data_IF_579240350207
#
_entry.id   IF_579240350207
#
_cell.length_a   1.000
_cell.length_b   1.000
_cell.length_c   1.000
_cell.angle_alpha   90.00
_cell.angle_beta   90.00
_cell.angle_gamma   90.00
#
_symmetry.space_group_name_H-M   'P 1'
#
loop_
_entity.id
_entity.type
_entity.pdbx_description
1 polymer ?
#
# COMPACT_ATOMS: atom_id res chain seq x y z
N UNK A 1 -55.01 -49.09 -47.98
CA UNK A 1 -54.19 -48.39 -48.85
C UNK A 1 -52.51 -48.56 -47.97
N UNK A 2 -51.69 -49.08 -48.74
CA UNK A 2 -50.16 -49.63 -48.34
C UNK A 2 -49.61 -48.30 -47.73
N UNK A 3 -48.67 -48.86 -46.38
CA UNK A 3 -47.23 -48.80 -46.06
C UNK A 3 -47.00 -47.19 -46.34
N UNK A 4 -46.29 -47.07 -45.14
CA UNK A 4 -45.06 -47.85 -44.42
C UNK A 4 -44.13 -47.06 -43.10
N UNK A 5 -43.27 -47.16 -42.19
CA UNK A 5 -42.65 -46.66 -41.37
C UNK A 5 -42.34 -45.40 -41.68
N UNK A 6 -41.79 -44.66 -41.07
CA UNK A 6 -40.80 -43.38 -40.60
C UNK A 6 -39.55 -44.22 -40.44
N UNK A 7 -38.77 -43.07 -41.05
CA UNK A 7 -37.09 -43.14 -41.21
C UNK A 7 -36.82 -41.72 -40.79
N UNK A 8 -35.91 -41.34 -40.08
CA UNK A 8 -35.22 -40.15 -39.73
C UNK A 8 -33.86 -39.72 -40.54
N UNK A 9 -34.07 -39.13 -41.18
CA UNK A 9 -32.29 -39.17 -42.10
C UNK A 9 -30.88 -38.92 -41.21
N UNK A 10 -30.11 -39.32 -41.25
CA UNK A 10 -29.05 -39.54 -40.43
C UNK A 10 -28.44 -37.71 -40.54
N UNK A 11 -27.41 -38.13 -39.27
CA UNK A 11 -26.66 -36.43 -38.97
C UNK A 11 -26.01 -36.53 -39.73
N UNK A 12 -25.56 -34.94 -39.52
CA UNK A 12 -24.02 -34.47 -40.45
C UNK A 12 -22.96 -34.98 -39.93
N UNK A 13 -21.88 -35.46 -40.57
CA UNK A 13 -20.50 -35.61 -40.13
C UNK A 13 -19.98 -34.77 -38.94
N UNK A 14 -19.11 -35.63 -37.95
CA UNK A 14 -18.62 -35.06 -36.99
C UNK A 14 -17.35 -33.80 -37.84
N UNK A 15 -17.77 -32.50 -37.22
CA UNK A 15 -16.70 -31.69 -37.42
C UNK A 15 -15.49 -31.84 -36.53
N UNK A 16 -14.43 -32.57 -36.85
CA UNK A 16 -13.23 -32.01 -35.91
C UNK A 16 -12.84 -30.91 -35.35
N UNK A 17 -13.21 -30.51 -33.89
CA UNK A 17 -12.69 -29.74 -33.36
C UNK A 17 -10.75 -29.88 -33.57
N UNK A 18 -10.39 -30.08 -34.39
CA UNK A 18 -9.22 -29.22 -34.34
C UNK A 18 -8.38 -28.56 -33.03
N UNK A 19 -8.27 -29.00 -31.72
CA UNK A 19 -7.81 -28.32 -30.99
C UNK A 19 -6.43 -28.80 -31.53
N UNK A 20 -6.00 -27.50 -31.71
CA UNK A 20 -4.67 -26.90 -31.67
C UNK A 20 -4.28 -26.41 -30.37
N UNK A 21 -4.08 -27.68 -29.93
CA UNK A 21 -2.88 -27.95 -28.30
C UNK A 21 -1.78 -27.04 -28.99
N UNK A 22 -1.38 -26.04 -28.69
CA UNK A 22 -0.61 -25.11 -28.66
C UNK A 22 0.41 -26.14 -28.00
N UNK A 23 1.50 -26.88 -29.16
CA UNK A 23 3.00 -27.36 -27.86
C UNK A 23 2.94 -26.70 -26.88
N UNK A 24 3.00 -27.57 -25.64
CA UNK A 24 3.79 -26.54 -24.36
C UNK A 24 4.97 -25.97 -24.75
N UNK A 25 5.19 -24.99 -24.25
CA UNK A 25 6.75 -24.71 -25.07
C UNK A 25 7.82 -24.86 -23.65
N UNK A 26 9.35 -25.71 -24.65
CA UNK A 26 10.42 -26.39 -24.13
C UNK A 26 10.66 -25.49 -22.85
N UNK A 27 11.24 -26.16 -21.82
CA UNK A 27 11.45 -25.69 -20.79
C UNK A 27 12.88 -25.39 -20.93
N UNK A 28 14.06 -24.72 -20.29
CA UNK A 28 15.01 -24.16 -20.30
C UNK A 28 16.02 -25.48 -20.21
N UNK A 29 17.00 -25.59 -21.11
CA UNK A 29 17.87 -26.12 -21.53
C UNK A 29 19.29 -26.50 -20.68
N UNK A 30 20.17 -27.39 -21.15
CA UNK A 30 21.04 -26.62 -20.48
C UNK A 30 22.41 -25.50 -20.70
N UNK A 31 22.59 -24.03 -19.82
CA UNK A 31 23.51 -23.18 -20.59
C UNK A 31 24.17 -24.23 -21.68
N UNK A 32 24.81 -23.27 -23.13
CA UNK A 32 25.62 -23.99 -23.48
C UNK A 32 27.31 -23.06 -24.01
N UNK A 33 26.99 -21.75 -23.63
CA UNK A 33 27.99 -21.14 -24.40
C UNK A 33 28.65 -20.24 -22.91
N UNK A 34 28.24 -19.35 -21.74
CA UNK A 34 28.59 -18.89 -20.77
C UNK A 34 29.54 -19.96 -19.54
N UNK A 35 30.33 -19.16 -18.73
CA UNK A 35 29.49 -17.96 -18.36
C UNK A 35 29.87 -16.55 -19.19
N UNK A 36 29.48 -15.43 -19.04
CA UNK A 36 29.46 -14.74 -19.64
C UNK A 36 29.79 -13.47 -18.63
N UNK A 37 30.69 -12.63 -18.43
CA UNK A 37 30.96 -12.26 -17.60
C UNK A 37 30.94 -10.58 -17.69
N UNK A 38 30.29 -9.39 -16.40
CA UNK A 38 29.69 -8.38 -17.16
C UNK A 38 30.66 -7.14 -15.61
N UNK A 39 31.73 -6.56 -16.06
CA UNK A 39 32.39 -5.85 -15.36
C UNK A 39 32.16 -4.19 -15.25
N UNK A 40 31.35 -3.45 -15.97
CA UNK A 40 31.38 -2.24 -15.83
C UNK A 40 29.71 -1.78 -16.08
N UNK A 41 29.49 -0.70 -16.36
CA UNK A 41 28.02 0.27 -16.86
C UNK A 41 27.89 -0.44 -18.61
N UNK A 42 26.77 0.09 -18.87
CA UNK A 42 26.38 -0.56 -20.42
C UNK A 42 25.98 1.03 -20.75
N UNK A 43 27.20 1.28 -21.84
CA UNK A 43 27.33 2.39 -22.76
C UNK A 43 26.31 2.22 -23.93
N UNK A 44 25.83 0.90 -24.49
CA UNK A 44 24.97 0.53 -25.53
C UNK A 44 24.15 -0.16 -24.70
N UNK A 45 22.93 -0.44 -25.91
CA UNK A 45 22.06 -1.69 -25.13
C UNK A 45 22.53 -3.35 -26.04
N UNK A 46 22.17 -3.89 -24.86
CA UNK A 46 22.83 -5.45 -25.29
C UNK A 46 21.90 -6.28 -24.64
N UNK A 47 21.69 -7.69 -24.83
CA UNK A 47 21.02 -8.78 -24.57
C UNK A 47 22.12 -9.41 -23.91
N UNK A 48 21.66 -9.84 -22.65
CA UNK A 48 21.78 -10.96 -21.74
C UNK A 48 21.09 -12.31 -22.27
N UNK A 49 21.72 -13.36 -22.85
CA UNK A 49 21.35 -14.41 -23.73
C UNK A 49 21.02 -15.87 -22.57
N UNK A 50 20.11 -16.59 -22.96
CA UNK A 50 20.38 -17.73 -22.34
C UNK A 50 21.37 -18.74 -22.70
N UNK A 51 22.12 -18.35 -23.94
CA UNK A 51 23.05 -18.98 -24.42
C UNK A 51 24.58 -18.99 -23.48
N UNK A 52 24.67 -17.57 -23.16
CA UNK A 52 25.50 -16.85 -22.28
C UNK A 52 25.62 -17.20 -20.91
N UNK A 53 24.58 -18.13 -20.35
CA UNK A 53 24.45 -17.92 -19.23
C UNK A 53 25.33 -18.94 -18.08
N UNK A 54 25.15 -19.14 -16.74
CA UNK A 54 25.80 -17.93 -16.67
C UNK A 54 26.03 -16.31 -16.76
N UNK A 55 25.48 -15.58 -16.63
CA UNK A 55 25.97 -13.95 -16.77
C UNK A 55 25.98 -13.60 -15.18
N UNK A 56 27.34 -13.32 -15.04
CA UNK A 56 28.28 -13.00 -13.67
C UNK A 56 28.32 -11.50 -13.89
N UNK A 57 27.81 -10.85 -12.89
CA UNK A 57 28.50 -9.38 -12.84
C UNK A 57 28.94 -9.20 -11.31
N UNK A 58 30.22 -8.94 -12.01
CA UNK A 58 31.36 -8.35 -10.89
C UNK A 58 31.63 -7.39 -10.02
N UNK A 59 30.80 -6.53 -11.32
CA UNK A 59 30.94 -5.10 -11.04
C UNK A 59 29.31 -4.75 -10.85
N UNK A 60 29.02 -3.34 -9.49
CA UNK A 60 27.95 -2.82 -10.23
C UNK A 60 27.69 -2.36 -11.46
N UNK A 61 26.29 -2.74 -12.39
CA UNK A 61 25.75 -2.42 -13.37
C UNK A 61 25.39 -1.33 -13.47
N UNK A 62 25.63 -0.14 -14.25
CA UNK A 62 24.57 1.07 -14.51
C UNK A 62 24.18 0.89 -15.67
N UNK A 63 22.80 1.46 -16.02
CA UNK A 63 22.35 1.60 -17.66
C UNK A 63 22.36 2.79 -17.71
N UNK A 64 23.24 3.67 -18.94
CA UNK A 64 23.18 4.35 -19.24
C UNK A 64 22.10 5.34 -20.10
N UNK A 65 22.36 6.39 -20.03
CA UNK A 65 21.15 7.20 -20.75
C UNK A 65 20.54 6.65 -22.08
N UNK A 66 19.32 6.10 -22.38
CA UNK A 66 19.13 5.53 -23.80
C UNK A 66 19.34 3.98 -23.74
N UNK A 67 19.70 3.50 -22.56
CA UNK A 67 20.27 1.95 -22.85
C UNK A 67 18.98 1.06 -22.53
N UNK A 68 18.98 0.12 -23.15
CA UNK A 68 17.84 -1.03 -22.69
C UNK A 68 19.07 -1.92 -22.66
N UNK A 69 19.05 -3.04 -21.32
CA UNK A 69 19.40 -4.31 -20.79
C UNK A 69 18.37 -5.13 -21.19
N UNK A 70 18.54 -6.40 -22.53
CA UNK A 70 17.45 -7.13 -22.73
C UNK A 70 17.72 -8.81 -22.08
N UNK A 71 17.19 -9.02 -21.67
CA UNK A 71 17.48 -10.41 -20.66
C UNK A 71 16.63 -11.26 -21.04
N UNK A 72 16.67 -12.56 -21.89
CA UNK A 72 16.26 -13.60 -22.57
C UNK A 72 15.30 -14.38 -21.87
N UNK A 73 14.43 -15.27 -21.83
CA UNK A 73 13.49 -16.16 -20.88
C UNK A 73 15.07 -17.29 -20.60
N UNK A 74 15.08 -18.50 -19.77
CA UNK A 74 15.82 -19.04 -19.32
C UNK A 74 17.47 -18.42 -19.10
N UNK A 75 17.30 -16.94 -18.95
CA UNK A 75 18.82 -16.66 -18.61
C UNK A 75 19.12 -16.71 -17.11
N UNK A 76 20.31 -16.90 -16.48
CA UNK A 76 20.43 -16.97 -14.94
C UNK A 76 21.71 -15.79 -14.93
N UNK A 77 21.16 -14.63 -13.91
CA UNK A 77 22.19 -13.81 -13.71
C UNK A 77 22.92 -14.32 -12.16
N UNK A 78 23.62 -14.20 -12.16
CA UNK A 78 24.58 -14.68 -10.89
C UNK A 78 25.10 -12.79 -10.51
N UNK A 79 24.99 -12.36 -9.18
CA UNK A 79 25.53 -11.14 -9.10
C UNK A 79 26.49 -11.40 -7.38
N UNK A 80 27.65 -10.93 -7.28
CA UNK A 80 28.52 -10.75 -6.38
C UNK A 80 27.96 -10.24 -5.54
N UNK A 81 29.01 -10.21 -4.08
CA UNK A 81 28.67 -9.47 -2.71
C UNK A 81 28.45 -7.76 -3.46
N UNK A 82 27.84 -7.07 -2.99
CA UNK A 82 27.72 -5.50 -2.59
C UNK A 82 27.78 -5.26 -4.75
N UNK A 83 27.04 -6.00 -5.36
CA UNK A 83 27.02 -5.90 -6.83
C UNK A 83 25.38 -5.97 -7.08
N UNK A 84 24.99 -4.86 -7.95
CA UNK A 84 23.67 -5.00 -8.58
C UNK A 84 23.25 -4.51 -9.88
N UNK A 85 21.83 -3.92 -10.12
CA UNK A 85 21.54 -3.28 -11.12
C UNK A 85 21.35 -1.85 -11.24
N UNK A 86 21.52 -0.71 -11.76
CA UNK A 86 20.88 0.39 -11.63
C UNK A 86 20.49 1.01 -12.85
N UNK A 87 19.14 1.38 -12.96
CA UNK A 87 18.47 2.01 -14.08
C UNK A 87 17.81 3.07 -13.64
N UNK A 88 18.54 4.35 -13.68
CA UNK A 88 18.06 5.64 -12.99
C UNK A 88 17.76 6.90 -14.37
N UNK A 89 18.97 6.67 -15.81
CA UNK A 89 18.88 7.29 -16.51
C UNK A 89 17.53 7.34 -17.25
N UNK A 90 17.38 8.58 -18.28
CA UNK A 90 16.39 8.97 -19.19
C UNK A 90 16.66 7.82 -20.35
N UNK A 91 15.70 7.24 -20.30
CA UNK A 91 15.50 6.09 -21.46
C UNK A 91 16.22 5.09 -20.85
N UNK A 92 16.93 5.54 -19.95
CA UNK A 92 17.13 3.24 -19.42
C UNK A 92 16.49 2.68 -19.06
N UNK A 93 16.55 1.08 -19.77
CA UNK A 93 15.24 0.68 -19.55
C UNK A 93 15.61 -1.05 -19.64
N UNK A 94 15.59 -2.34 -18.26
CA UNK A 94 15.65 -3.31 -17.77
C UNK A 94 14.25 -4.04 -18.16
N UNK A 95 14.40 -4.90 -19.01
CA UNK A 95 13.66 -6.00 -19.95
C UNK A 95 14.27 -7.58 -19.61
N UNK A 96 13.39 -8.01 -18.49
CA UNK A 96 13.50 -9.53 -18.00
C UNK A 96 12.03 -10.08 -18.42
N UNK A 97 11.77 -10.33 -19.49
CA UNK A 97 10.28 -11.48 -20.02
C UNK A 97 10.53 -12.54 -20.10
N UNK A 98 10.99 -13.23 -18.91
CA UNK A 98 10.31 -14.52 -19.05
C UNK A 98 9.00 -15.09 -19.93
N UNK A 99 9.10 -16.53 -19.60
CA UNK A 99 7.44 -17.15 -19.03
C UNK A 99 7.50 -18.01 -18.14
N UNK A 100 6.41 -18.61 -18.12
CA UNK A 100 5.96 -20.11 -17.02
C UNK A 100 7.14 -21.23 -17.53
N UNK A 101 7.15 -21.72 -18.83
CA UNK A 101 7.83 -22.65 -19.38
C UNK A 101 9.82 -22.50 -19.15
N UNK A 102 9.75 -21.01 -19.33
CA UNK A 102 10.90 -20.27 -19.90
C UNK A 102 11.63 -18.88 -18.65
N UNK A 103 11.90 -19.10 -17.10
CA UNK A 103 11.37 -18.36 -16.27
C UNK A 103 13.25 -17.79 -16.37
N UNK A 104 13.10 -16.21 -16.13
CA UNK A 104 14.66 -15.57 -15.47
C UNK A 104 14.77 -15.94 -14.40
N UNK A 105 16.45 -15.81 -14.09
CA UNK A 105 16.75 -16.38 -12.63
C UNK A 105 17.94 -15.01 -11.62
N UNK A 106 17.51 -14.08 -10.89
CA UNK A 106 19.10 -13.53 -10.26
C UNK A 106 19.04 -13.60 -8.96
N UNK A 107 20.30 -14.35 -8.54
CA UNK A 107 20.75 -15.02 -7.97
C UNK A 107 22.00 -14.34 -7.12
N UNK A 108 22.90 -14.59 -5.26
CA UNK A 108 23.86 -14.03 -5.50
C UNK A 108 24.82 -15.58 -5.97
N UNK A 109 26.06 -14.88 -6.57
CA UNK A 109 26.87 -15.60 -6.74
C UNK A 109 27.54 -16.60 -5.91
N UNK A 110 27.74 -17.66 -6.12
CA UNK A 110 28.05 -18.96 -4.64
C UNK A 110 27.72 -18.32 -3.49
N UNK A 111 25.77 -17.74 -3.82
CA UNK A 111 25.19 -17.59 -2.10
C UNK A 111 25.71 -16.12 -1.86
N UNK A 112 26.56 -15.28 -2.03
CA UNK A 112 26.66 -13.78 -1.84
C UNK A 112 25.27 -13.12 -1.84
N UNK A 113 25.74 -11.94 -0.86
CA UNK A 113 24.03 -11.10 -0.63
C UNK A 113 25.03 -10.44 -1.49
N UNK A 114 24.06 -10.04 -2.76
CA UNK A 114 24.18 -8.64 -3.96
C UNK A 114 23.02 -7.69 -3.57
N UNK A 115 23.11 -6.39 -3.84
CA UNK A 115 22.59 -5.29 -3.47
C UNK A 115 21.11 -5.41 -4.00
N UNK A 116 21.07 -4.93 -4.97
CA UNK A 116 19.37 -4.89 -5.39
C UNK A 116 19.67 -4.84 -6.83
N UNK A 117 18.31 -5.10 -7.41
CA UNK A 117 17.88 -4.31 -9.27
C UNK A 117 16.89 -2.98 -8.41
N UNK A 118 17.81 -1.58 -8.67
CA UNK A 118 17.84 -0.22 -8.01
C UNK A 118 16.65 0.40 -9.95
N UNK A 119 15.74 0.96 -9.47
CA UNK A 119 15.39 1.64 -10.04
C UNK A 119 14.93 3.39 -10.17
N UNK A 120 15.57 3.85 -10.58
CA UNK A 120 15.14 5.41 -10.32
C UNK A 120 14.41 6.19 -11.74
N UNK A 121 13.21 7.23 -11.43
CA UNK A 121 12.46 7.60 -12.34
C UNK A 121 13.53 8.87 -13.04
N UNK A 122 13.65 9.10 -14.47
CA UNK A 122 13.22 7.92 -15.23
C UNK A 122 13.28 6.85 -16.05
N UNK A 123 14.14 6.24 -15.10
CA UNK A 123 14.85 4.69 -15.79
C UNK A 123 13.41 3.84 -15.04
N UNK A 124 13.38 3.04 -16.00
CA UNK A 124 12.10 1.59 -15.47
C UNK A 124 12.95 0.22 -16.01
N UNK A 125 11.75 -0.72 -15.23
CA UNK A 125 12.22 -1.93 -15.13
C UNK A 125 10.78 -2.70 -15.53
N UNK A 126 11.02 -3.94 -16.91
CA UNK A 126 9.99 -4.61 -16.58
C UNK A 126 10.31 -6.21 -16.65
N UNK A 127 9.88 -6.51 -15.41
CA UNK A 127 9.83 -8.10 -15.10
C UNK A 127 8.49 -9.10 -15.59
N UNK A 128 8.67 -9.97 -15.85
CA UNK A 128 7.98 -11.05 -16.42
C UNK A 128 8.61 -12.54 -16.08
N UNK A 129 7.64 -13.15 -15.12
CA UNK A 129 8.58 -14.63 -15.07
C UNK A 129 9.81 -14.35 -14.45
N UNK A 130 9.92 -13.49 -13.08
CA UNK A 130 11.23 -13.26 -12.52
C UNK A 130 11.76 -13.87 -11.29
N UNK A 131 12.36 -14.92 -11.30
CA UNK A 131 12.86 -14.81 -9.68
C UNK A 131 14.23 -14.35 -9.26
N UNK A 132 13.79 -13.47 -7.98
CA UNK A 132 15.06 -12.99 -7.72
C UNK A 132 15.17 -13.39 -6.09
N UNK A 133 16.18 -14.04 -5.97
CA UNK A 133 16.30 -14.52 -4.59
C UNK A 133 17.80 -13.96 -4.27
N UNK A 134 17.72 -13.99 -2.54
CA UNK A 134 19.15 -13.92 -1.55
C UNK A 134 19.51 -12.10 -2.05
N UNK A 135 18.89 -10.67 -1.97
CA UNK A 135 19.39 -9.77 -2.72
C UNK A 135 19.08 -8.85 -1.21
N UNK A 136 19.68 -7.77 -1.36
CA UNK A 136 19.20 -6.64 -0.15
C UNK A 136 20.50 -5.90 0.55
N UNK A 137 21.82 -6.18 -0.25
CA UNK A 137 22.97 -5.73 0.60
C UNK A 137 23.25 -4.65 0.57
N UNK A 138 22.33 -3.79 -0.32
CA UNK A 138 22.24 -2.57 0.00
C UNK A 138 21.16 -1.69 1.28
N UNK A 139 21.66 -1.29 2.46
CA UNK A 139 21.31 -0.50 3.54
C UNK A 139 20.64 0.51 3.34
N UNK A 140 21.16 1.33 2.28
CA UNK A 140 20.56 2.20 1.55
C UNK A 140 18.80 2.42 1.29
N UNK A 141 18.80 1.17 0.98
CA UNK A 141 17.75 1.11 -0.06
C UNK A 141 16.77 -0.16 0.80
N UNK A 142 16.79 0.07 2.10
CA UNK A 142 16.02 -0.73 3.31
C UNK A 142 16.30 -2.26 3.19
N UNK A 143 17.50 -2.34 2.93
CA UNK A 143 18.42 -3.99 2.49
C UNK A 143 17.04 -4.70 1.49
N UNK A 144 16.48 -4.17 0.06
CA UNK A 144 15.45 -4.42 -0.40
C UNK A 144 16.09 -5.16 -1.54
N UNK A 145 15.77 -6.50 -1.94
CA UNK A 145 15.91 -6.84 -3.50
C UNK A 145 15.61 -6.47 -4.87
N UNK A 146 14.22 -5.40 -4.65
CA UNK A 146 13.95 -4.73 -5.80
C UNK A 146 13.49 -3.34 -5.01
N UNK A 147 14.42 -2.20 -5.82
CA UNK A 147 13.87 -0.71 -5.10
C UNK A 147 13.55 -0.07 -6.63
N UNK A 148 12.47 0.87 -6.22
CA UNK A 148 12.33 1.99 -6.73
C UNK A 148 12.04 2.99 -6.41
N UNK A 149 12.74 3.84 -6.94
CA UNK A 149 12.40 5.65 -6.81
C UNK A 149 11.86 6.08 -7.51
N UNK A 150 10.56 7.29 -7.39
CA UNK A 150 10.13 8.63 -8.23
C UNK A 150 10.79 9.86 -8.28
N UNK A 151 9.95 10.55 -8.47
CA UNK A 151 10.80 12.53 -8.84
C UNK A 151 9.95 12.69 -7.34
N UNK A 152 9.09 12.49 -6.37
CA UNK A 152 9.01 12.95 -5.13
C UNK A 152 7.57 14.00 -5.65
N UNK A 153 6.92 13.84 -6.82
CA UNK A 153 5.85 14.55 -7.43
C UNK A 153 4.97 13.41 -7.24
N UNK A 154 3.72 13.83 -7.66
CA UNK A 154 2.62 13.61 -7.80
C UNK A 154 2.02 13.92 -9.55
N UNK A 155 1.43 12.92 -10.09
CA UNK A 155 1.34 11.12 -10.03
C UNK A 155 2.64 10.76 -9.55
N UNK A 156 2.32 9.65 -9.02
CA UNK A 156 3.30 8.75 -8.65
C UNK A 156 3.72 8.26 -9.86
N UNK A 157 5.19 8.12 -10.19
CA UNK A 157 6.09 7.75 -11.20
C UNK A 157 6.40 5.73 -11.36
N UNK A 158 5.81 5.10 -12.45
CA UNK A 158 5.28 4.00 -12.78
C UNK A 158 6.76 3.60 -13.49
N UNK A 159 7.09 3.25 -12.32
CA UNK A 159 9.08 3.13 -12.51
C UNK A 159 9.15 1.71 -12.49
N UNK A 160 8.24 0.32 -12.37
CA UNK A 160 8.66 -1.04 -11.86
C UNK A 160 7.33 -1.80 -12.54
N UNK A 161 7.73 -2.61 -13.47
CA UNK A 161 6.19 -3.52 -13.89
C UNK A 161 6.67 -4.78 -13.33
N UNK A 162 6.31 -5.63 -13.00
CA UNK A 162 6.02 -7.49 -12.11
C UNK A 162 4.92 -7.58 -12.76
N UNK A 163 5.02 -9.11 -13.24
CA UNK A 163 4.17 -9.81 -13.72
C UNK A 163 4.49 -11.38 -13.51
N UNK A 164 3.65 -12.12 -12.53
CA UNK A 164 4.95 -13.40 -12.09
C UNK A 164 5.70 -13.34 -11.63
N UNK A 165 6.26 -12.26 -10.60
CA UNK A 165 7.55 -12.28 -10.47
C UNK A 165 7.53 -12.58 -8.55
N UNK A 166 8.61 -13.49 -8.07
CA UNK A 166 9.12 -14.29 -6.88
C UNK A 166 10.40 -13.61 -6.64
N UNK A 167 9.92 -12.78 -5.31
CA UNK A 167 11.08 -12.48 -4.55
C UNK A 167 11.19 -13.18 -3.30
N UNK A 168 12.25 -13.87 -2.83
CA UNK A 168 12.68 -14.26 -2.10
C UNK A 168 13.93 -15.10 -0.88
N UNK A 169 14.05 -14.63 0.57
CA UNK A 169 14.78 -14.44 0.75
C UNK A 169 15.56 -13.06 0.81
N UNK A 170 15.46 -12.06 0.76
CA UNK A 170 15.88 -10.79 0.89
C UNK A 170 16.15 -10.55 2.12
N UNK A 171 17.03 -9.51 2.42
CA UNK A 171 18.06 -9.17 3.40
C UNK A 171 17.18 -8.34 4.18
N UNK A 172 16.38 -7.40 3.56
CA UNK A 172 15.24 -6.42 4.25
C UNK A 172 14.10 -6.74 3.54
N UNK A 173 13.54 -5.64 3.06
CA UNK A 173 11.92 -5.48 2.17
C UNK A 173 12.54 -6.16 1.10
N UNK A 174 11.46 -6.96 0.72
CA UNK A 174 11.06 -7.29 -0.91
C UNK A 174 11.26 -6.53 -1.60
N UNK A 175 10.61 -6.25 -2.07
CA UNK A 175 10.35 -4.64 -2.57
C UNK A 175 10.21 -3.23 -1.74
N UNK A 176 10.84 -2.12 -2.33
CA UNK A 176 10.96 -0.84 -1.71
C UNK A 176 10.39 0.03 -2.66
N UNK A 177 8.94 0.90 -2.60
CA UNK A 177 8.95 1.75 -3.36
C UNK A 177 8.81 3.28 -2.68
N UNK A 178 9.71 4.26 -3.02
CA UNK A 178 9.36 5.91 -2.26
C UNK A 178 9.76 6.91 -3.61
N UNK A 179 9.43 8.17 -3.08
CA UNK A 179 9.57 8.92 -3.40
C UNK A 179 8.75 8.91 -4.77
N UNK A 180 7.33 8.76 -4.10
CA UNK A 180 6.56 8.42 -5.44
C UNK A 180 6.72 8.17 -6.28
N UNK A 181 7.16 6.84 -6.50
CA UNK A 181 7.20 5.99 -7.37
C UNK A 181 5.62 4.82 -7.11
N UNK A 182 5.37 3.94 -8.15
CA UNK A 182 4.23 3.05 -8.22
C UNK A 182 4.70 1.78 -9.02
N UNK A 183 4.46 0.86 -9.02
CA UNK A 183 4.11 -0.15 -9.85
C UNK A 183 3.51 0.15 -11.01
N UNK A 184 3.77 -0.30 -12.41
CA UNK A 184 3.48 0.30 -13.83
C UNK A 184 2.13 -0.50 -14.12
N UNK A 185 1.30 -0.03 -14.64
CA UNK A 185 -0.08 -0.79 -15.38
C UNK A 185 0.34 -2.06 -15.52
N UNK A 186 -1.06 -3.33 -15.52
CA UNK A 186 -0.12 -4.71 -15.99
C UNK A 186 0.70 -5.00 -15.01
N UNK A 187 0.79 -4.80 -13.58
CA UNK A 187 1.46 -5.44 -12.88
C UNK A 187 0.61 -6.32 -11.94
N UNK A 188 0.89 -7.53 -11.99
CA UNK A 188 0.32 -8.85 -11.05
C UNK A 188 1.09 -10.21 -10.84
N UNK A 189 0.48 -10.72 -9.63
CA UNK A 189 1.12 -12.48 -9.44
C UNK A 189 2.48 -11.87 -8.66
N UNK A 190 2.33 -11.09 -8.08
CA UNK A 190 3.70 -10.78 -7.39
C UNK A 190 4.06 -11.35 -5.82
N UNK A 191 4.92 -12.27 -5.46
CA UNK A 191 4.83 -13.06 -4.45
C UNK A 191 6.51 -12.79 -3.54
N UNK A 192 6.11 -12.48 -2.50
CA UNK A 192 7.31 -12.05 -1.83
C UNK A 192 7.28 -13.13 0.01
N UNK A 193 8.17 -13.86 -0.14
CA UNK A 193 8.54 -14.79 0.72
C UNK A 193 9.47 -14.77 1.46
N UNK A 194 9.96 -15.29 3.10
CA UNK A 194 11.05 -15.44 3.23
C UNK A 194 12.23 -14.34 3.66
N UNK A 195 11.34 -13.14 3.49
CA UNK A 195 11.97 -11.57 3.60
C UNK A 195 12.03 -10.63 4.45
N UNK A 196 12.96 -10.19 4.85
CA UNK A 196 12.49 -9.13 6.19
C UNK A 196 14.04 -9.47 7.74
N UNK A 197 14.42 -8.12 7.54
CA UNK A 197 15.24 -8.55 9.09
C UNK A 197 14.65 -7.93 10.44
N UNK A 198 15.29 -7.69 11.30
CA UNK A 198 14.37 -6.91 12.46
C UNK A 198 14.61 -5.28 11.97
N UNK A 199 15.50 -4.79 11.11
CA UNK A 199 15.46 -3.39 11.00
C UNK A 199 14.31 -2.65 9.88
N UNK A 200 14.07 -4.07 9.08
CA UNK A 200 12.92 -3.59 7.86
C UNK A 200 12.33 -5.15 7.85
N UNK A 201 11.32 -5.57 8.29
CA UNK A 201 10.86 -6.90 8.78
C UNK A 201 9.63 -6.93 7.50
N UNK A 202 9.23 -6.09 6.67
CA UNK A 202 8.11 -6.24 6.04
C UNK A 202 8.28 -6.86 4.75
N UNK A 203 7.46 -7.66 3.69
CA UNK A 203 7.93 -7.94 2.48
C UNK A 203 7.72 -6.57 1.33
N UNK A 204 7.06 -5.56 1.75
CA UNK A 204 6.83 -4.45 0.86
C UNK A 204 6.60 -3.16 1.67
N UNK A 205 7.81 -2.43 1.34
CA UNK A 205 7.91 -0.74 1.97
C UNK A 205 7.43 0.15 1.01
N UNK A 206 6.38 0.92 1.13
CA UNK A 206 6.18 2.34 0.03
C UNK A 206 5.87 3.32 1.17
N UNK A 207 5.20 4.52 0.05
CA UNK A 207 5.55 5.58 -0.02
C UNK A 207 4.21 5.67 -0.19
N UNK A 208 3.02 6.75 0.51
CA UNK A 208 1.73 6.97 0.19
C UNK A 208 0.63 6.99 -0.87
N UNK A 209 1.96 7.66 -1.85
CA UNK A 209 1.41 7.40 -3.42
C UNK A 209 1.24 6.14 -4.24
N UNK A 210 2.27 5.03 -3.88
CA UNK A 210 2.06 3.82 -4.46
C UNK A 210 0.96 3.08 -3.90
N UNK A 211 -0.38 3.68 -2.87
CA UNK A 211 -0.90 2.55 -2.27
C UNK A 211 -2.08 1.49 -3.54
N UNK A 212 -2.43 2.04 -4.47
CA UNK A 212 -3.34 1.91 -5.48
C UNK A 212 -2.97 1.15 -6.40
N UNK A 213 -1.36 0.85 -6.98
CA UNK A 213 -0.63 0.26 -7.50
C UNK A 213 -0.10 -0.97 -7.00
N UNK A 214 -0.29 -1.72 -5.98
CA UNK A 214 0.14 -2.90 -5.25
C UNK A 214 -0.68 -3.84 -6.08
N UNK A 215 0.48 -4.92 -6.42
CA UNK A 215 -0.14 -5.80 -7.53
C UNK A 215 -0.83 -7.40 -6.52
N UNK A 216 -1.71 -7.58 -7.01
CA UNK A 216 -2.45 -9.31 -6.46
C UNK A 216 -1.46 -9.68 -6.49
N UNK A 217 -1.18 -10.94 -4.87
CA UNK A 217 0.04 -11.48 -4.98
C UNK A 217 -0.06 -12.10 -3.47
N UNK A 218 1.50 -12.41 -2.98
CA UNK A 218 1.57 -13.43 -2.04
C UNK A 218 2.41 -12.52 -0.90
N UNK A 219 2.22 -11.69 0.13
CA UNK A 219 2.86 -11.47 0.72
C UNK A 219 3.47 -11.67 2.12
N UNK A 220 3.04 -13.31 2.33
CA UNK A 220 2.94 -14.03 3.25
C UNK A 220 4.10 -14.98 3.79
N UNK A 221 4.21 -15.03 5.09
CA UNK A 221 6.04 -16.19 4.63
C UNK A 221 6.97 -15.49 5.00
N UNK A 222 6.93 -13.93 5.60
CA UNK A 222 8.00 -13.09 5.90
C UNK A 222 8.33 -13.51 6.96
N UNK A 223 9.31 -12.40 7.52
CA UNK A 223 9.68 -12.11 8.98
C UNK A 223 8.00 -11.17 9.68
N UNK A 224 7.49 -10.22 9.27
CA UNK A 224 6.52 -9.43 9.44
C UNK A 224 5.67 -9.56 8.19
N UNK A 225 4.47 -10.39 8.40
CA UNK A 225 3.74 -10.36 7.27
C UNK A 225 2.86 -8.84 7.51
N UNK A 226 2.91 -8.26 7.38
CA UNK A 226 2.31 -6.71 6.62
C UNK A 226 3.45 -5.63 6.01
N UNK A 227 2.31 -5.20 5.36
CA UNK A 227 3.53 -3.74 4.26
C UNK A 227 2.95 -2.43 4.76
N UNK A 228 4.04 -2.17 5.01
CA UNK A 228 4.61 -0.59 5.56
C UNK A 228 3.98 0.37 4.76
N UNK A 229 3.44 1.27 4.95
CA UNK A 229 3.20 2.25 4.43
C UNK A 229 3.86 3.87 5.40
N UNK A 230 5.28 4.32 4.21
CA UNK A 230 5.59 4.79 4.69
C UNK A 230 5.54 6.76 4.71
N UNK A 231 5.10 7.63 5.96
CA UNK A 231 4.95 9.04 5.33
C UNK A 231 5.93 10.08 4.55
N UNK A 232 6.05 9.91 3.24
CA UNK A 232 6.87 10.60 2.33
C UNK A 232 6.67 12.01 1.66
N UNK A 233 4.80 11.99 1.64
CA UNK A 233 4.56 13.46 0.63
C UNK A 233 5.12 13.21 -0.20
N UNK A 234 5.20 14.18 -1.40
CA UNK A 234 5.14 14.71 -2.40
C UNK A 234 4.95 16.34 -2.61
N UNK A 235 5.66 16.45 -3.80
CA UNK A 235 5.65 17.98 -4.12
C UNK A 235 5.39 19.06 -3.08
N UNK A 236 6.65 18.58 -2.17
CA UNK A 236 7.12 19.68 -1.29
C UNK A 236 5.90 19.74 0.10
N UNK A 237 4.58 18.87 -0.12
CA UNK A 237 3.54 18.45 0.84
C UNK A 237 3.33 17.10 1.77
N UNK A 238 3.21 16.92 2.58
CA UNK A 238 2.90 15.58 3.15
C UNK A 238 1.12 15.07 2.79
N UNK A 239 1.33 13.75 2.83
CA UNK A 239 0.54 13.23 2.71
C UNK A 239 -0.49 12.83 1.06
N UNK A 240 -1.05 12.34 0.78
CA UNK A 240 -1.70 11.09 -0.11
C UNK A 240 -2.47 12.88 -0.88
N UNK A 241 -2.23 12.97 -2.14
CA UNK A 241 -2.23 13.69 -3.28
C UNK A 241 -3.15 13.16 -4.44
N UNK A 242 -3.86 12.10 -4.58
CA UNK A 242 -4.61 11.24 -5.72
C UNK A 242 -5.50 10.52 -4.96
N UNK A 243 -6.57 10.52 -5.40
CA UNK A 243 -7.33 9.56 -5.19
C UNK A 243 -6.65 8.28 -4.86
N UNK A 244 -7.24 7.11 -4.11
CA UNK A 244 -6.48 6.03 -4.16
C UNK A 244 -7.40 4.88 -3.29
N UNK A 245 -7.66 3.68 -4.05
CA UNK A 245 -8.17 2.80 -3.26
C UNK A 245 -7.16 1.90 -2.57
N UNK A 246 -7.39 1.58 -1.04
CA UNK A 246 -6.75 0.33 -0.46
C UNK A 246 -7.15 -0.68 -0.70
N UNK A 247 -6.47 -1.88 -1.44
CA UNK A 247 -7.52 -2.82 -1.78
C UNK A 247 -6.97 -4.12 -0.32
N UNK A 248 -7.48 -4.73 0.00
CA UNK A 248 -7.25 -6.61 0.48
C UNK A 248 -6.54 -7.26 -0.29
N UNK A 249 -5.33 -7.53 0.39
CA UNK A 249 -3.94 -8.01 0.10
C UNK A 249 -3.89 -9.44 0.54
N UNK A 250 -4.68 -9.91 1.56
CA UNK A 250 -4.82 -10.97 2.42
C UNK A 250 -3.71 -10.93 3.62
N UNK A 251 -3.18 -9.24 3.59
CA UNK A 251 -2.23 -8.72 5.15
C UNK A 251 -2.61 -7.64 5.63
N UNK A 252 -2.23 -7.34 6.59
CA UNK A 252 -2.13 -5.73 7.48
C UNK A 252 -1.59 -4.95 6.66
N UNK A 253 -1.68 -3.29 6.17
CA UNK A 253 -0.66 -2.26 6.40
C UNK A 253 -0.87 -1.89 7.72
N UNK A 254 0.32 -1.28 7.60
CA UNK A 254 1.57 -0.69 9.23
C UNK A 254 1.21 0.35 8.65
N UNK A 255 0.87 1.51 8.97
CA UNK A 255 1.38 2.83 9.03
C UNK A 255 2.54 3.46 10.22
N UNK A 256 3.83 3.99 9.63
CA UNK A 256 4.78 4.63 9.46
C UNK A 256 5.48 3.30 11.25
N UNK A 257 7.14 3.72 10.95
CA UNK A 257 8.26 2.85 11.58
C UNK A 257 8.84 3.79 12.80
N UNK A 258 8.33 5.24 12.70
CA UNK A 258 8.64 6.24 13.26
C UNK A 258 7.25 6.93 14.45
N UNK A 259 7.61 7.27 15.77
CA UNK A 259 6.39 8.19 16.19
C UNK A 259 6.48 9.50 15.63
N UNK A 260 5.02 9.72 15.84
CA UNK A 260 4.80 11.01 15.01
C UNK A 260 4.56 11.35 13.74
N UNK A 261 4.30 10.33 12.41
CA UNK A 261 3.85 10.28 11.51
C UNK A 261 2.37 10.44 11.15
N UNK A 262 2.30 11.36 10.49
CA UNK A 262 0.92 11.42 9.66
C UNK A 262 0.59 10.85 8.76
N UNK A 263 -0.69 10.01 8.48
CA UNK A 263 -1.04 9.66 7.79
C UNK A 263 -2.34 10.31 7.20
N UNK A 264 -1.94 11.77 6.21
CA UNK A 264 -2.77 12.77 5.40
C UNK A 264 -3.66 12.27 4.48
N UNK A 265 -4.84 13.08 4.46
CA UNK A 265 -5.29 12.83 2.94
C UNK A 265 -5.52 14.07 2.99
N UNK A 266 -5.54 14.44 1.43
CA UNK A 266 -5.93 16.03 1.40
C UNK A 266 -5.58 16.82 2.32
N UNK A 267 -3.96 17.48 1.72
CA UNK A 267 -2.94 18.08 2.47
C UNK A 267 -3.22 19.65 1.68
N UNK A 268 -3.69 20.11 0.98
CA UNK A 268 -4.12 21.38 0.08
C UNK A 268 -4.33 22.73 0.86
N UNK A 269 -4.94 22.57 1.95
CA UNK A 269 -5.88 23.23 2.36
C UNK A 269 -7.20 24.18 1.18
N UNK A 270 -8.16 24.98 1.73
CA UNK A 270 -8.99 25.67 1.20
C UNK A 270 -8.41 26.04 -0.25
N UNK A 271 -9.58 24.73 -0.71
CA UNK A 271 -9.56 25.19 -2.40
C UNK A 271 -8.59 24.11 -3.30
N UNK A 272 -8.10 23.67 -2.60
CA UNK A 272 -7.70 21.99 -2.83
C UNK A 272 -8.32 21.05 -3.87
N UNK A 273 -7.73 20.41 -4.77
CA UNK A 273 -8.53 19.34 -5.37
C UNK A 273 -8.53 18.39 -4.25
N UNK A 274 -10.05 17.78 -4.58
CA UNK A 274 -10.75 16.91 -3.47
C UNK A 274 -9.83 15.70 -4.24
N UNK A 275 -9.08 15.15 -2.47
CA UNK A 275 -8.34 13.63 -2.24
C UNK A 275 -9.31 12.67 -2.00
N UNK A 276 -9.79 11.54 -2.32
CA UNK A 276 -10.34 10.83 -1.63
C UNK A 276 -9.53 9.30 -1.57
N UNK A 277 -9.42 8.70 -0.21
CA UNK A 277 -9.16 7.73 0.12
C UNK A 277 -10.22 6.45 0.29
N UNK A 278 -10.35 5.63 -0.86
CA UNK A 278 -11.68 4.62 -0.60
C UNK A 278 -10.69 3.21 0.01
N UNK A 279 -11.17 2.57 0.95
CA UNK A 279 -10.76 1.20 1.53
C UNK A 279 -11.90 0.47 1.47
N UNK A 280 -11.02 -0.73 0.98
CA UNK A 280 -12.05 -1.85 0.66
C UNK A 280 -12.30 -2.84 1.43
N UNK A 281 -13.69 -3.63 1.52
CA UNK A 281 -14.04 -4.57 2.82
C UNK A 281 -12.56 -5.49 3.17
N UNK A 282 -12.34 -5.57 4.59
CA UNK A 282 -11.55 -6.69 5.22
C UNK A 282 -10.50 -6.24 5.35
N UNK A 283 -9.80 -4.99 4.77
CA UNK A 283 -8.70 -4.09 5.34
C UNK A 283 -8.57 -3.96 7.11
N UNK A 284 -7.39 -3.93 7.29
CA UNK A 284 -6.92 -3.61 7.90
C UNK A 284 -5.84 -2.83 8.59
N UNK A 285 -5.52 -1.49 8.69
CA UNK A 285 -4.69 -0.65 8.70
C UNK A 285 -3.90 -1.24 10.63
N UNK A 286 -2.67 -0.77 10.46
CA UNK A 286 -1.97 -0.65 12.34
C UNK A 286 -1.45 0.73 12.24
N UNK A 287 -1.45 1.08 13.14
CA UNK A 287 -0.81 2.72 13.34
C UNK A 287 0.37 2.15 14.44
N UNK A 288 1.40 2.73 14.04
CA UNK A 288 2.82 2.71 15.33
C UNK A 288 2.46 3.81 15.86
N UNK A 289 2.27 3.35 17.50
CA UNK A 289 1.89 4.01 18.82
C UNK A 289 2.60 5.86 18.57
N UNK A 290 1.79 6.76 18.74
CA UNK A 290 1.74 7.77 18.68
C UNK A 290 1.71 8.57 17.20
N UNK A 291 1.50 7.58 16.15
CA UNK A 291 0.97 7.95 14.81
C UNK A 291 -0.41 7.96 14.61
N UNK A 292 -0.94 9.28 13.72
CA UNK A 292 -2.09 9.80 13.50
C UNK A 292 -2.99 9.45 11.55
N UNK A 293 -4.05 9.56 12.33
CA UNK A 293 -4.59 9.04 10.28
C UNK A 293 -5.15 10.43 10.59
N UNK A 294 -5.43 11.79 9.49
CA UNK A 294 -6.17 12.47 9.44
C UNK A 294 -6.76 13.20 7.95
N UNK A 295 -7.60 13.32 8.18
CA UNK A 295 -8.38 13.60 6.65
C UNK A 295 -8.46 15.55 7.05
N UNK A 296 -7.43 15.86 6.27
CA UNK A 296 -7.30 17.38 6.74
C UNK A 296 -6.22 17.68 7.33
N UNK A 297 -5.17 18.34 7.37
CA UNK A 297 -4.68 18.46 9.03
C UNK A 297 -4.80 19.94 9.24
N UNK A 298 -5.16 20.49 8.86
CA UNK A 298 -5.01 22.37 9.01
C UNK A 298 -6.57 22.21 9.62
N UNK A 299 -6.86 22.44 10.89
CA UNK A 299 -8.06 23.12 11.19
C UNK A 299 -8.80 24.60 10.97
N UNK A 300 -9.79 24.43 10.67
CA UNK A 300 -10.67 26.03 9.71
C UNK A 300 -12.07 25.55 9.35
N UNK A 301 -12.71 26.68 9.26
CA UNK A 301 -13.98 26.92 9.01
C UNK A 301 -13.92 27.06 7.39
N UNK A 302 -12.70 25.71 6.59
CA UNK A 302 -13.35 25.40 4.98
C UNK A 302 -13.85 23.80 4.71
N UNK A 303 -13.86 23.64 3.56
CA UNK A 303 -14.40 22.40 3.36
C UNK A 303 -12.86 21.60 3.30
N UNK A 304 -12.84 20.68 4.03
CA UNK A 304 -11.51 19.54 3.66
C UNK A 304 -11.27 19.27 2.32
N UNK A 305 -9.96 19.19 2.17
CA UNK A 305 -9.57 19.29 0.57
C UNK A 305 -9.96 17.47 0.45
N UNK A 306 -9.52 16.60 1.75
CA UNK A 306 -9.91 15.29 1.99
C UNK A 306 -11.05 14.74 1.90
N UNK A 307 -11.41 13.55 1.57
CA UNK A 307 -12.36 12.50 1.96
C UNK A 307 -11.80 10.92 2.72
N UNK A 308 -12.59 10.24 3.39
CA UNK A 308 -11.94 8.65 3.15
C UNK A 308 -13.26 8.05 3.26
N UNK A 309 -13.49 7.14 2.56
CA UNK A 309 -14.50 6.23 2.48
C UNK A 309 -14.20 4.36 2.80
N UNK A 310 -14.12 4.51 4.13
CA UNK A 310 -14.03 3.15 3.97
C UNK A 310 -15.53 2.49 4.14
N UNK A 311 -15.95 1.52 3.19
CA UNK A 311 -16.62 0.76 2.60
C UNK A 311 -16.68 -0.98 3.62
N UNK A 312 -16.81 -1.02 4.99
CA UNK A 312 -16.36 -2.52 5.40
C UNK A 312 -17.80 -3.15 5.51
N UNK A 313 -17.76 -4.44 5.11
CA UNK A 313 -19.21 -5.07 5.68
C UNK A 313 -19.18 -5.60 6.91
N UNK A 314 -20.48 -6.36 7.49
CA UNK A 314 -20.32 -6.82 8.46
C UNK A 314 -19.47 -8.64 8.52
N UNK A 315 -19.59 -8.73 7.50
CA UNK A 315 -18.63 -10.08 7.02
C UNK A 315 -17.35 -9.53 6.99
N UNK A 316 -17.09 -8.25 7.02
CA UNK A 316 -15.40 -8.05 6.31
C UNK A 316 -15.44 -6.68 6.69
N UNK A 317 -16.17 -6.43 7.93
CA UNK A 317 -15.11 -5.26 8.88
C UNK A 317 -13.86 -4.51 8.52
N UNK A 318 -13.57 -3.20 8.33
CA UNK A 318 -12.61 -2.88 8.01
C UNK A 318 -11.81 -2.06 9.48
N UNK A 319 -10.57 -2.43 9.71
CA UNK A 319 -10.30 -2.48 10.85
C UNK A 319 -9.19 -1.26 11.31
N UNK A 320 -9.48 -0.21 11.87
CA UNK A 320 -8.23 0.67 12.10
C UNK A 320 -7.63 0.67 13.71
N UNK A 321 -6.61 -0.10 13.78
CA UNK A 321 -6.07 -0.47 15.08
C UNK A 321 -4.33 -0.33 15.53
N UNK A 322 -4.58 -0.38 16.85
CA UNK A 322 -2.46 -0.07 17.11
C UNK A 322 -1.68 -0.99 16.24
N UNK A 323 -0.46 -0.99 16.31
CA UNK A 323 0.34 -1.81 15.65
C UNK A 323 1.49 -2.10 16.52
N UNK A 324 1.14 -2.21 18.12
CA UNK A 324 2.19 -2.09 19.61
C UNK A 324 1.87 -4.01 19.46
N UNK A 325 2.99 -4.47 19.91
CA UNK A 325 2.97 -6.35 20.13
C UNK A 325 2.03 -6.27 21.17
N UNK A 326 1.31 -5.81 22.36
CA UNK A 326 0.54 -5.42 23.46
C UNK A 326 -0.42 -4.32 23.50
N UNK A 327 -1.27 -3.95 22.07
CA UNK A 327 -2.36 -2.94 22.32
C UNK A 327 -3.22 -2.45 23.38
N UNK A 328 -2.66 -0.80 23.37
CA UNK A 328 -3.33 -0.56 24.65
C UNK A 328 -4.01 0.40 24.20
N UNK A 329 -5.59 1.52 24.72
CA UNK A 329 -6.16 2.47 24.50
C UNK A 329 -5.07 3.76 24.92
N UNK A 330 -4.91 4.00 23.50
CA UNK A 330 -4.51 5.65 23.02
C UNK A 330 -2.95 5.23 22.80
N UNK A 331 -2.93 3.98 22.21
CA UNK A 331 -1.87 3.66 21.24
C UNK A 331 -1.41 4.36 19.87
N UNK A 332 -2.83 4.98 18.78
CA UNK A 332 -2.87 6.08 18.05
C UNK A 332 -3.64 6.64 18.40
N UNK A 333 -3.50 8.19 17.69
CA UNK A 333 -4.80 9.16 17.37
C UNK A 333 -6.16 9.37 17.30
N UNK A 334 -6.53 8.08 16.55
CA UNK A 334 -7.65 8.27 16.49
C UNK A 334 -7.75 8.78 14.59
N UNK A 335 -9.21 8.50 14.26
CA UNK A 335 -9.22 9.71 12.94
C UNK A 335 -9.83 10.96 13.39
N UNK A 336 -9.02 11.97 12.26
CA UNK A 336 -8.84 13.09 12.44
C UNK A 336 -9.38 13.97 11.27
N UNK A 337 -10.58 15.18 11.77
CA UNK A 337 -11.12 15.81 10.44
C UNK A 337 -10.95 17.03 11.11
N UNK A 338 -9.98 17.63 10.72
CA UNK A 338 -9.46 19.55 10.65
C UNK A 338 -10.42 20.28 9.72
N UNK A 339 -10.69 19.96 8.82
CA UNK A 339 -11.76 20.90 7.47
C UNK A 339 -13.44 20.56 8.19
N UNK A 340 -14.21 21.19 7.33
CA UNK A 340 -15.27 20.25 7.34
C UNK A 340 -15.45 19.45 6.84
N UNK A 341 -16.08 18.29 7.06
CA UNK A 341 -15.69 16.84 6.40
C UNK A 341 -16.81 17.30 5.29
N UNK A 342 -16.26 16.42 4.57
CA UNK A 342 -17.00 16.56 2.84
C UNK A 342 -18.14 15.16 2.72
N UNK A 343 -18.81 15.51 1.75
CA UNK A 343 -20.19 14.54 1.88
C UNK A 343 -19.78 13.12 1.32
N UNK A 344 -18.67 13.11 0.41
CA UNK A 344 -17.94 12.13 0.14
C UNK A 344 -17.16 10.63 0.92
N UNK A 345 -17.59 11.40 2.42
CA UNK A 345 -17.14 10.49 3.97
C UNK A 345 -17.85 9.54 4.03
N UNK A 346 -17.62 8.20 4.55
CA UNK A 346 -18.31 7.11 4.86
C UNK A 346 -17.48 6.29 5.54
N UNK A 347 -17.94 5.89 6.58
CA UNK A 347 -17.38 5.16 7.74
C UNK A 347 -18.89 4.01 7.73
N UNK A 348 -18.56 3.09 6.82
CA UNK A 348 -19.91 1.89 7.60
C UNK A 348 -19.02 0.20 7.80
N UNK A 349 -19.74 0.05 8.60
CA UNK A 349 -18.96 -1.19 9.24
C UNK A 349 -16.90 -1.36 9.57
N UNK A 350 -17.12 -0.37 10.38
CA UNK A 350 -15.41 -0.01 11.06
C UNK A 350 -15.35 -0.81 12.39
N UNK A 351 -14.40 -1.02 12.63
CA UNK A 351 -13.82 -0.79 13.86
C UNK A 351 -13.16 -0.32 14.20
N UNK A 352 -13.05 0.41 15.08
CA UNK A 352 -11.72 1.77 15.37
C UNK A 352 -11.45 1.38 17.25
N UNK A 353 -10.16 1.12 16.99
CA UNK A 353 -9.73 0.16 18.35
C UNK A 353 -8.10 0.59 19.01
N UNK A 354 -7.87 0.82 20.29
CA UNK A 354 -6.96 1.26 20.48
C UNK A 354 -6.52 2.65 20.53
N UNK A 355 -7.30 3.62 19.94
CA UNK A 355 -7.17 5.22 19.68
C UNK A 355 -7.29 5.56 21.02
N UNK A 356 -7.14 6.92 20.67
CA UNK A 356 -7.09 8.03 21.43
C UNK A 356 -5.69 8.79 22.63
N UNK A 357 -4.73 8.84 21.10
CA UNK A 357 -3.03 8.92 21.55
C UNK A 357 -3.74 10.77 21.69
N UNK A 358 -3.04 11.58 22.30
CA UNK A 358 -3.27 12.93 23.16
C UNK A 358 -2.84 13.59 21.67
N UNK A 359 -3.66 14.19 20.99
CA UNK A 359 -3.84 15.37 20.13
C UNK A 359 -2.88 16.28 20.01
N UNK A 360 -3.04 17.09 21.42
CA UNK A 360 -2.38 18.40 21.70
C UNK A 360 -3.61 19.31 21.40
N UNK A 361 -4.52 18.95 21.20
CA UNK A 361 -5.71 19.82 20.07
C UNK A 361 -6.84 20.80 21.37
N UNK A 362 -6.70 21.65 20.98
CA UNK A 362 -8.11 22.78 21.83
C UNK A 362 -9.16 22.75 20.58
N UNK A 363 -10.33 22.44 20.95
CA UNK A 363 -11.47 22.27 20.92
C UNK A 363 -12.77 22.96 21.29
N UNK A 364 -13.75 23.45 20.74
CA UNK A 364 -14.76 23.98 21.46
C UNK A 364 -15.70 22.92 21.62
N UNK A 365 -16.57 22.87 23.20
CA UNK A 365 -16.99 21.61 23.99
C UNK A 365 -18.17 22.18 24.72
N UNK A 366 -19.35 21.91 25.05
CA UNK A 366 -20.07 22.40 26.09
C UNK A 366 -20.00 20.89 27.12
N UNK A 367 -18.88 20.04 27.34
CA UNK A 367 -18.41 19.23 27.97
C UNK A 367 -17.31 20.23 29.00
N UNK A 368 -17.45 19.52 30.10
CA UNK A 368 -16.32 19.69 31.41
C UNK A 368 -14.72 18.70 30.93
N UNK A 369 -14.29 19.04 30.02
CA UNK A 369 -13.23 18.06 29.48
C UNK A 369 -12.10 18.80 30.07
N UNK A 370 -10.74 17.64 30.08
CA UNK A 370 -9.73 18.49 29.93
C UNK A 370 -8.80 18.18 28.95
N UNK A 371 -9.06 16.92 28.31
CA UNK A 371 -8.46 16.53 26.63
C UNK A 371 -9.51 16.13 25.90
N UNK A 372 -9.23 16.52 24.09
CA UNK A 372 -9.98 15.87 23.08
C UNK A 372 -9.86 14.83 22.56
N UNK A 373 -8.86 14.07 23.08
CA UNK A 373 -8.80 13.04 22.42
C UNK A 373 -9.67 12.03 22.58
N UNK A 374 -10.03 11.28 21.22
CA UNK A 374 -10.72 10.01 20.63
C UNK A 374 -10.34 9.22 20.15
N UNK A 375 -11.48 8.31 19.78
CA UNK A 375 -10.77 7.69 18.43
C UNK A 375 -11.82 8.62 16.80
N UNK A 376 -12.40 9.52 16.59
CA UNK A 376 -13.09 10.07 16.00
C UNK A 376 -13.32 11.56 16.69
N UNK A 377 -12.44 12.44 15.61
CA UNK A 377 -12.05 13.77 16.19
C UNK A 377 -12.67 15.02 15.01
N UNK A 378 -13.47 15.63 15.09
CA UNK A 378 -14.25 16.56 14.89
C UNK A 378 -14.06 17.89 14.74
N UNK A 379 -13.31 18.88 14.26
CA UNK A 379 -12.92 20.29 14.45
C UNK A 379 -14.21 21.08 14.17
N UNK A 380 -14.69 20.94 13.07
CA UNK A 380 -15.83 21.40 12.04
C UNK A 380 -17.10 20.32 12.20
N UNK A 381 -18.61 20.62 11.89
CA UNK A 381 -19.38 20.26 12.18
C UNK A 381 -19.93 19.69 10.26
N UNK A 382 -19.91 18.13 10.64
CA UNK A 382 -20.03 17.24 9.22
C UNK A 382 -21.63 17.79 9.02
N UNK A 383 -22.05 17.43 7.70
CA UNK A 383 -23.66 17.96 7.08
C UNK A 383 -24.64 16.74 7.68
N UNK A 384 -23.84 15.66 7.79
CA UNK A 384 -24.54 14.22 8.17
C UNK A 384 -23.47 13.00 8.67
N UNK A 385 -24.19 12.16 9.91
CA UNK A 385 -23.60 11.13 10.16
C UNK A 385 -23.50 10.17 9.36
N UNK A 386 -21.84 10.13 9.05
CA UNK A 386 -21.57 9.05 8.32
C UNK A 386 -20.74 7.71 8.60
N UNK A 387 -20.50 8.04 10.23
CA UNK A 387 -20.35 6.33 10.67
C UNK A 387 -21.96 5.94 11.21
N UNK A 388 -21.60 4.62 10.80
CA UNK A 388 -22.77 3.94 10.60
C UNK A 388 -22.36 2.27 10.68
N UNK A 389 -23.07 1.59 11.57
CA UNK A 389 -22.97 0.13 11.91
C UNK A 389 -21.73 -0.20 12.11
N UNK A 390 -20.88 0.76 13.20
CA UNK A 390 -19.77 0.37 13.31
C UNK A 390 -19.15 0.20 15.22
N UNK A 391 -17.93 -0.03 15.53
CA UNK A 391 -17.50 -0.32 16.86
C UNK A 391 -16.54 0.34 17.13
N UNK A 392 -16.40 1.34 18.07
CA UNK A 392 -15.89 2.02 19.03
C UNK A 392 -14.95 1.23 20.45
N UNK A 393 -14.11 0.57 20.40
CA UNK A 393 -13.60 0.18 21.38
C UNK A 393 -12.25 0.02 21.88
N UNK A 394 -11.93 0.35 22.94
CA UNK A 394 -10.72 0.26 23.98
C UNK A 394 -9.74 1.75 23.35
N UNK A 395 -10.70 2.62 23.97
CA UNK A 395 -10.11 3.88 23.77
C UNK A 395 -9.85 4.94 25.01
N UNK A 396 -8.45 5.34 24.82
CA UNK A 396 -8.56 6.35 25.61
C UNK A 396 -9.36 7.70 25.43
N UNK A 397 -9.67 8.75 26.13
CA UNK A 397 -10.83 9.63 26.11
C UNK A 397 -11.78 9.35 25.25
N UNK A 398 -12.54 9.84 24.46
CA UNK A 398 -13.70 10.04 23.64
C UNK A 398 -14.04 9.07 22.17
N UNK A 399 -15.37 8.72 22.13
CA UNK A 399 -15.62 7.28 21.46
C UNK A 399 -15.34 8.56 20.08
N UNK A 400 -16.37 9.76 20.29
CA UNK A 400 -16.32 10.48 19.09
C UNK A 400 -16.42 12.52 19.50
N UNK A 401 -15.19 12.64 19.25
CA UNK A 401 -15.10 14.27 19.94
C UNK A 401 -15.61 14.88 18.94
N UNK A 402 -16.71 15.79 19.23
CA UNK A 402 -17.87 16.80 18.76
C UNK A 402 -16.91 18.45 18.93
N UNK A 403 -15.83 18.64 18.60
CA UNK A 403 -15.45 19.59 19.20
C UNK A 403 -15.58 21.35 18.23
N UNK A 404 -16.63 21.47 17.81
CA UNK A 404 -16.94 22.53 16.78
C UNK A 404 -17.89 23.50 17.66
N UNK A 405 -18.14 24.53 16.99
CA UNK A 405 -19.48 25.55 17.03
C UNK A 405 -20.31 25.22 15.95
N UNK A 406 -21.48 25.03 16.15
CA UNK A 406 -22.64 25.23 14.87
C UNK A 406 -24.12 24.41 15.69
N UNK A 407 -24.35 23.18 14.18
CA UNK A 407 -25.64 22.92 14.90
C UNK A 407 -25.34 21.68 15.76
N UNK A 408 -26.24 21.04 16.43
CA UNK A 408 -26.17 20.02 17.22
C UNK A 408 -26.03 18.82 16.75
N UNK A 409 -26.36 18.69 15.78
CA UNK A 409 -26.67 17.32 15.37
C UNK A 409 -24.94 17.52 14.15
N UNK A 410 -24.42 16.26 13.38
CA UNK A 410 -25.35 14.70 13.60
C UNK A 410 -24.99 13.94 14.62
N UNK A 411 -25.61 13.10 15.10
CA UNK A 411 -25.85 12.04 16.23
C UNK A 411 -24.70 10.65 15.87
N UNK A 412 -23.90 10.17 16.35
CA UNK A 412 -22.77 9.40 16.22
C UNK A 412 -23.05 7.78 17.03
N UNK A 413 -23.89 8.28 18.02
CA UNK A 413 -24.07 7.33 18.98
C UNK A 413 -25.19 6.50 18.54
N UNK A 414 -26.42 6.70 17.93
CA UNK A 414 -27.52 5.90 17.14
C UNK A 414 -27.03 4.98 15.97
N UNK A 415 -26.78 3.44 16.02
CA UNK A 415 -26.31 3.10 14.87
C UNK A 415 -24.98 2.34 15.21
N UNK A 416 -24.21 3.15 16.48
CA UNK A 416 -22.75 2.60 16.61
C UNK A 416 -23.35 1.22 17.73
N UNK A 417 -21.34 1.32 17.87
CA UNK A 417 -21.38 0.21 19.42
C UNK A 417 -19.72 1.13 19.96
N UNK A 418 -20.26 1.19 21.80
CA UNK A 418 -19.00 1.68 22.13
C UNK A 418 -19.09 0.77 23.36
N UNK A 419 -17.53 0.48 23.50
CA UNK A 419 -17.00 -0.31 24.49
C UNK A 419 -15.73 -0.06 25.44
N UNK A 420 -15.74 -0.06 26.19
CA UNK A 420 -14.16 0.03 26.97
C UNK A 420 -13.85 1.80 26.58
N UNK A 421 -14.46 2.08 26.82
CA UNK A 421 -14.46 4.38 26.43
C UNK A 421 -13.99 4.90 27.77
N UNK A 422 -13.05 5.48 27.83
CA UNK A 422 -13.11 5.74 29.25
C UNK A 422 -13.45 7.00 29.55
N UNK A 423 -13.64 7.94 28.30
CA UNK A 423 -14.86 9.20 28.78
C UNK A 423 -15.98 9.01 27.85
N UNK A 424 -16.68 10.14 27.45
CA UNK A 424 -18.12 9.91 26.52
C UNK A 424 -18.10 9.26 24.81
N UNK A 425 -19.30 8.49 24.93
CA UNK A 425 -19.29 7.86 23.53
C UNK A 425 -19.31 8.77 22.21
N UNK A 426 -19.85 10.37 22.58
CA UNK A 426 -19.76 11.60 22.07
C UNK A 426 -19.84 12.80 22.83
N UNK A 427 -19.13 13.54 23.09
CA UNK A 427 -19.21 14.74 23.81
C UNK A 427 -19.92 15.82 22.78
N UNK A 428 -20.49 16.94 23.65
CA UNK A 428 -21.04 18.15 23.25
C UNK A 428 -20.65 18.95 22.63
N UNK A 429 -20.70 19.55 21.36
CA UNK A 429 -20.65 20.61 20.43
C UNK A 429 -20.91 22.05 21.12
N UNK A 430 -20.19 23.06 20.98
CA UNK A 430 -20.76 24.44 21.19
C UNK A 430 -22.06 24.32 20.30
N UNK A 431 -23.04 24.87 20.54
CA UNK A 431 -24.63 24.85 19.61
C UNK A 431 -24.60 26.54 19.53
N UNK A 432 -24.95 27.00 18.09
CA UNK A 432 -24.94 28.33 18.23
C UNK A 432 -26.01 29.02 18.54
N UNK A 433 -26.05 29.99 19.27
CA UNK A 433 -26.98 30.64 19.45
C UNK A 433 -28.08 30.14 21.11
N UNK A 434 -27.07 29.20 21.44
CA UNK A 434 -27.14 28.35 23.00
C UNK A 434 -25.57 28.60 24.01
N UNK A 435 -26.11 29.02 25.03
CA UNK A 435 -24.78 28.62 26.06
C UNK A 435 -24.91 26.91 26.64
N UNK A 436 -23.71 26.95 26.89
CA UNK A 436 -23.50 25.72 27.78
C UNK A 436 -24.20 25.82 28.83
N UNK A 437 -24.52 24.58 29.26
CA UNK A 437 -24.47 24.47 30.93
C UNK A 437 -23.54 24.73 31.65
N UNK A 438 -24.26 25.62 32.86
CA UNK A 438 -23.28 26.26 33.65
C UNK A 438 -23.56 25.51 34.82
N UNK A 439 -22.67 24.36 35.96
CA UNK A 439 -21.37 23.90 35.17
C UNK A 439 -21.61 23.39 33.66
N UNK A 440 -20.38 22.89 33.54
CA UNK A 440 -20.54 21.98 31.88
C UNK A 440 -20.66 20.77 32.65
N UNK A 441 -21.45 20.12 32.03
CA UNK A 441 -21.64 18.55 32.53
C UNK A 441 -20.49 17.61 31.80
N UNK A 442 -20.27 16.75 32.97
CA UNK A 442 -19.04 15.74 32.57
C UNK A 442 -19.47 14.77 31.09
N UNK A 443 -19.26 14.02 30.93
CA UNK A 443 -19.36 13.00 30.05
C UNK A 443 -20.43 11.91 31.13
N UNK A 444 -21.51 11.47 30.07
CA UNK A 444 -22.71 11.07 30.86
C UNK A 444 -21.78 9.54 31.25
N UNK A 445 -22.56 9.49 32.35
CA UNK A 445 -21.85 7.95 32.54
C UNK A 445 -22.64 6.81 31.54
N UNK A 446 -22.41 6.22 31.02
CA UNK A 446 -22.94 5.19 30.22
C UNK A 446 -23.88 3.69 31.20
#
# INVERSE_FOLDING_TARGET
MFLAACDPGEPPPAGGSGGAGGAAEPQCGAPSGGPTLHEGDLDESETWTAEGSPHIVGFPVRLRAGVTLTIEPCAEVLLEEDTGISVMDEGAELRAEGTEARPIAFRGSEGARWNDVHVAWPGKATLRHVALEGGGGDRFHANATLSAYGGSVTPAAPALLVDHVTVRGSLGAGVLLLRASSFAEGSTDLVITESGSDEHPYPLELGEQALDSIPVGVYTGNRKDEILIQDEGANQASGLQQDTTLRDHGVPYHFGDWRDARFNIGAGGEGAPLTTLTIEPGVTIRFEPGNFFQIEHFTGEFAASGALRALGTPERPIVFTSAAESPAPGDWGGLWYGGIPREENVLENVIIEYAGYDCGCILLSCNDLSTFNGAVIFSQPPSSAFLQGSTIRHVAGHGVTRGWNGTAGPDFVTGNTFEDVSGCEQTRPWVEGQSCPDPKPPCPEG
#
